data_IF_109379357750
#
_entry.id   IF_109379357750
#
_cell.length_a   1.000
_cell.length_b   1.000
_cell.length_c   1.000
_cell.angle_alpha   90.00
_cell.angle_beta   90.00
_cell.angle_gamma   90.00
#
_symmetry.space_group_name_H-M   'P 1'
#
loop_
_entity.id
_entity.type
_entity.pdbx_description
1 polymer ?
#
# COMPACT_ATOMS: atom_id res chain seq x y z
N UNK A 1 20.55 18.39 15.89
CA UNK A 1 20.67 19.51 16.12
C UNK A 1 21.36 19.83 17.66
N UNK A 2 22.19 21.27 17.46
CA UNK A 2 23.25 21.57 18.17
C UNK A 2 22.02 23.04 19.15
N UNK A 3 21.81 22.68 20.43
CA UNK A 3 21.64 24.12 21.39
C UNK A 3 22.39 23.58 22.61
N UNK A 4 23.63 23.66 22.95
CA UNK A 4 23.84 24.65 24.51
C UNK A 4 22.91 25.74 24.78
N UNK A 5 22.84 26.22 26.09
CA UNK A 5 23.48 27.40 25.93
C UNK A 5 24.25 27.64 27.22
N UNK A 6 25.27 28.45 27.56
CA UNK A 6 25.96 29.02 28.72
C UNK A 6 24.64 29.91 29.73
N UNK A 7 25.16 30.25 30.89
CA UNK A 7 24.82 31.55 31.10
C UNK A 7 25.45 31.50 32.89
N UNK A 8 26.17 32.54 32.45
CA UNK A 8 26.91 33.22 33.65
C UNK A 8 26.30 34.37 34.63
N UNK A 9 26.27 34.76 35.76
CA UNK A 9 25.58 35.99 35.88
C UNK A 9 27.27 36.74 36.54
N UNK A 10 27.65 37.73 35.73
CA UNK A 10 28.56 38.61 35.90
C UNK A 10 27.51 39.83 36.77
N UNK A 11 27.79 40.56 37.94
CA UNK A 11 27.13 41.79 38.11
C UNK A 11 28.34 42.29 39.50
N UNK A 12 28.75 42.97 39.30
CA UNK A 12 29.10 44.54 39.64
C UNK A 12 29.74 44.60 41.24
N UNK A 13 31.29 44.89 41.03
CA UNK A 13 32.11 46.14 41.75
C UNK A 13 30.94 47.13 42.14
N UNK A 14 31.46 47.44 43.97
CA UNK A 14 30.86 48.87 44.15
C UNK A 14 31.86 48.69 45.56
N UNK A 15 32.66 49.55 45.17
CA UNK A 15 33.82 50.07 45.81
C UNK A 15 33.35 51.26 46.63
N UNK A 16 33.26 50.54 48.26
CA UNK A 16 33.25 51.78 49.51
C UNK A 16 34.10 51.40 50.57
N UNK A 17 35.70 52.63 49.75
CA UNK A 17 36.82 52.89 50.79
C UNK A 17 36.41 53.55 52.38
N UNK A 18 36.37 51.80 52.82
CA UNK A 18 36.53 52.72 54.39
C UNK A 18 37.67 52.36 55.46
N UNK A 19 38.80 52.78 55.55
CA UNK A 19 40.05 52.86 56.53
C UNK A 19 39.17 52.34 58.43
N UNK A 20 39.22 51.10 58.27
CA UNK A 20 39.15 50.81 59.90
C UNK A 20 40.17 50.43 60.73
N UNK A 21 40.63 50.67 62.08
CA UNK A 21 41.80 50.91 62.50
C UNK A 21 42.26 49.00 62.83
N UNK A 22 43.50 48.47 62.56
CA UNK A 22 44.51 47.35 62.66
C UNK A 22 44.08 46.96 64.11
N UNK A 23 43.08 46.38 65.54
CA UNK A 23 42.97 45.83 66.59
C UNK A 23 43.94 44.62 66.62
N UNK A 24 45.11 44.60 67.91
CA UNK A 24 45.52 43.51 67.65
C UNK A 24 44.72 42.21 67.89
N UNK A 25 44.64 41.33 67.44
CA UNK A 25 44.27 39.93 67.54
C UNK A 25 44.54 39.28 69.22
N UNK A 26 42.95 39.64 69.99
CA UNK A 26 43.26 38.84 71.23
C UNK A 26 43.86 37.09 71.74
N UNK A 27 44.75 37.31 72.24
CA UNK A 27 45.55 35.76 72.24
C UNK A 27 44.60 34.77 72.72
N UNK A 28 42.97 34.71 73.35
CA UNK A 28 42.44 33.92 73.59
C UNK A 28 41.67 33.23 72.08
N UNK A 29 41.43 33.93 71.26
CA UNK A 29 41.00 33.66 70.20
C UNK A 29 41.31 32.63 68.91
N UNK A 30 42.76 32.44 69.52
CA UNK A 30 43.71 31.32 68.62
C UNK A 30 43.89 30.22 69.61
N UNK A 31 43.30 30.33 70.44
CA UNK A 31 42.93 28.80 71.26
C UNK A 31 42.21 28.00 70.76
N UNK A 32 40.95 28.69 71.15
CA UNK A 32 39.56 28.11 70.92
C UNK A 32 39.35 27.82 69.12
N UNK A 33 40.04 28.55 68.22
CA UNK A 33 39.82 27.81 66.94
C UNK A 33 40.89 26.38 66.92
N UNK A 34 42.35 26.02 67.62
CA UNK A 34 43.15 25.00 67.27
C UNK A 34 42.35 24.21 67.95
N UNK A 35 41.37 24.59 68.91
CA UNK A 35 40.88 23.07 69.85
C UNK A 35 39.61 22.74 68.62
N UNK A 36 38.83 23.48 68.39
CA UNK A 36 37.85 23.45 67.45
C UNK A 36 38.31 22.70 66.11
N UNK A 37 39.87 22.80 65.37
CA UNK A 37 40.15 22.20 64.33
C UNK A 37 40.82 20.79 64.94
N UNK A 38 41.29 20.57 66.15
CA UNK A 38 41.86 19.05 66.56
C UNK A 38 40.24 18.29 67.15
N UNK A 39 39.09 18.81 67.54
CA UNK A 39 37.77 18.46 67.43
C UNK A 39 37.11 17.53 65.67
N UNK A 40 37.27 18.74 64.99
CA UNK A 40 37.17 18.54 63.62
C UNK A 40 37.58 17.17 63.13
N UNK A 41 39.10 17.48 63.24
CA UNK A 41 39.78 16.34 63.09
C UNK A 41 39.84 14.68 63.37
N UNK A 42 39.44 14.90 65.01
CA UNK A 42 39.41 13.73 65.38
C UNK A 42 37.95 12.94 64.89
N UNK A 43 36.74 13.70 64.77
CA UNK A 43 35.15 13.70 64.09
C UNK A 43 35.82 12.84 62.76
N UNK A 44 36.58 13.73 61.67
CA UNK A 44 36.73 13.29 60.46
C UNK A 44 37.31 11.95 60.68
N UNK A 45 38.42 11.71 61.61
CA UNK A 45 38.96 10.47 61.49
C UNK A 45 37.80 9.33 62.16
N UNK A 46 37.33 9.45 63.13
CA UNK A 46 36.30 8.68 63.63
C UNK A 46 35.40 8.41 62.38
N UNK A 47 34.92 9.34 62.00
CA UNK A 47 33.69 8.98 60.76
C UNK A 47 34.36 8.17 59.83
N UNK A 48 35.57 8.43 59.02
CA UNK A 48 36.61 7.95 58.15
C UNK A 48 36.40 5.86 58.44
N UNK A 49 37.13 5.83 60.10
CA UNK A 49 37.11 4.93 60.44
C UNK A 49 35.87 3.98 60.78
N UNK A 50 34.83 4.37 60.76
CA UNK A 50 33.07 4.01 61.24
C UNK A 50 32.72 3.52 59.33
N UNK A 51 33.56 4.20 58.33
CA UNK A 51 33.00 4.22 57.08
C UNK A 51 33.47 2.70 56.62
N UNK A 52 35.36 2.77 56.44
CA UNK A 52 36.04 1.69 56.57
C UNK A 52 35.09 0.50 57.12
N UNK A 53 35.26 0.39 58.95
CA UNK A 53 34.29 -0.90 59.03
C UNK A 53 33.27 -1.35 58.29
N UNK A 54 31.93 -0.66 57.71
CA UNK A 54 30.97 -0.23 57.22
C UNK A 54 31.20 -1.25 56.16
N UNK A 55 32.45 -0.83 55.19
CA UNK A 55 32.52 -1.36 54.00
C UNK A 55 33.08 -2.44 54.03
N UNK A 56 34.14 -2.95 55.30
CA UNK A 56 34.69 -4.47 55.78
C UNK A 56 33.29 -5.31 56.07
N UNK A 57 32.52 -5.04 56.49
CA UNK A 57 31.34 -5.59 57.33
C UNK A 57 30.59 -5.95 56.13
N UNK A 58 30.26 -5.11 54.97
CA UNK A 58 29.29 -5.40 54.06
C UNK A 58 30.46 -6.64 53.02
N UNK A 59 31.62 -6.26 52.76
CA UNK A 59 32.33 -7.71 52.17
C UNK A 59 32.73 -8.76 53.04
N UNK A 60 32.38 -8.25 54.09
CA UNK A 60 32.32 -9.78 54.51
C UNK A 60 30.95 -10.84 54.56
N UNK A 61 30.09 -9.84 54.80
CA UNK A 61 28.60 -9.94 54.47
C UNK A 61 28.28 -10.95 52.92
N UNK A 62 29.18 -10.55 51.91
CA UNK A 62 29.10 -11.06 50.36
C UNK A 62 30.15 -12.02 50.58
N UNK A 63 31.13 -12.16 51.64
CA UNK A 63 31.99 -13.91 51.37
C UNK A 63 31.02 -14.51 52.32
N UNK A 64 30.29 -14.62 53.50
CA UNK A 64 29.80 -15.70 54.14
C UNK A 64 28.35 -16.09 52.73
N UNK A 65 27.86 -15.40 52.37
CA UNK A 65 26.82 -15.56 51.31
C UNK A 65 27.52 -16.46 50.11
N UNK A 66 28.87 -16.06 49.67
CA UNK A 66 29.46 -17.04 48.62
C UNK A 66 29.78 -18.59 49.30
N UNK A 67 30.31 -18.18 50.91
CA UNK A 67 30.18 -19.62 51.56
C UNK A 67 29.10 -20.62 51.07
N UNK A 68 27.54 -19.85 51.64
CA UNK A 68 26.55 -20.49 51.72
C UNK A 68 26.43 -20.87 49.92
N UNK A 69 26.70 -19.90 49.56
CA UNK A 69 26.51 -20.55 47.78
C UNK A 69 27.29 -21.63 47.42
N UNK A 70 28.29 -21.47 47.86
CA UNK A 70 29.27 -22.88 47.75
C UNK A 70 28.58 -24.11 47.95
N UNK A 71 28.43 -24.02 49.61
CA UNK A 71 27.73 -25.29 50.46
C UNK A 71 26.55 -25.63 49.55
N UNK A 72 25.68 -25.07 49.03
CA UNK A 72 24.26 -25.31 47.73
C UNK A 72 25.14 -26.04 46.75
N UNK A 73 25.38 -25.32 46.20
CA UNK A 73 26.76 -25.99 45.04
C UNK A 73 27.15 -27.60 45.31
N UNK A 74 27.72 -27.51 46.33
CA UNK A 74 28.16 -29.04 46.75
C UNK A 74 27.35 -29.52 47.09
N UNK A 75 26.05 -29.36 48.25
CA UNK A 75 24.87 -30.31 47.95
C UNK A 75 24.14 -30.45 46.88
N UNK A 76 24.37 -29.65 45.86
CA UNK A 76 23.64 -29.78 44.69
C UNK A 76 23.79 -31.26 43.99
N UNK A 77 25.78 -31.42 44.13
CA UNK A 77 26.31 -32.27 43.56
C UNK A 77 26.12 -33.62 44.26
N UNK A 78 26.13 -33.75 45.82
CA UNK A 78 25.77 -34.68 46.10
C UNK A 78 24.44 -35.18 46.34
N UNK A 79 23.69 -34.61 46.22
CA UNK A 79 21.94 -34.13 46.63
C UNK A 79 21.05 -35.03 45.19
N UNK A 80 21.37 -34.32 43.99
CA UNK A 80 21.00 -33.74 42.87
C UNK A 80 21.50 -34.41 42.00
N UNK A 81 22.62 -34.54 41.59
CA UNK A 81 23.36 -35.01 40.52
C UNK A 81 23.65 -36.71 40.39
N UNK A 82 23.60 -37.57 41.85
CA UNK A 82 23.59 -38.98 41.88
C UNK A 82 21.73 -39.64 41.33
N UNK A 83 21.04 -38.43 41.77
CA UNK A 83 19.46 -39.01 41.28
C UNK A 83 19.20 -39.45 39.78
N UNK A 84 20.60 -39.18 38.74
CA UNK A 84 20.36 -39.15 37.43
C UNK A 84 20.87 -40.57 37.37
N UNK A 85 21.25 -41.49 38.19
CA UNK A 85 21.74 -42.94 38.04
C UNK A 85 21.33 -43.69 39.15
N UNK A 86 21.03 -43.45 40.35
CA UNK A 86 20.28 -44.41 41.77
C UNK A 86 19.37 -44.79 41.84
N UNK A 87 19.04 -45.18 42.60
CA UNK A 87 17.60 -46.03 42.98
C UNK A 87 16.69 -44.68 43.11
N UNK A 88 16.34 -43.80 43.80
CA UNK A 88 15.63 -42.67 44.13
C UNK A 88 15.36 -41.92 42.81
N UNK A 89 16.58 -42.13 42.24
CA UNK A 89 16.20 -41.74 40.37
C UNK A 89 15.38 -42.46 39.50
N UNK A 90 15.79 -43.55 39.59
CA UNK A 90 14.87 -44.31 38.97
C UNK A 90 13.63 -44.77 39.26
N UNK A 91 12.84 -44.40 40.93
CA UNK A 91 11.62 -44.02 40.82
C UNK A 91 11.17 -43.00 40.50
N UNK A 92 11.90 -41.32 39.88
CA UNK A 92 11.41 -40.97 39.44
C UNK A 92 10.85 -41.21 37.91
N UNK A 93 12.29 -41.99 37.63
CA UNK A 93 12.15 -42.15 36.35
C UNK A 93 10.48 -43.22 35.33
N UNK A 94 9.74 -43.95 36.48
CA UNK A 94 8.44 -44.65 36.37
C UNK A 94 7.93 -43.93 35.73
N UNK A 95 7.46 -42.40 36.31
CA UNK A 95 6.38 -41.58 35.14
C UNK A 95 6.71 -40.67 34.48
N UNK A 96 6.66 -40.47 33.34
CA UNK A 96 6.76 -39.68 32.19
C UNK A 96 6.33 -37.81 32.41
N UNK A 97 5.53 -37.52 33.79
CA UNK A 97 5.10 -36.57 34.35
C UNK A 97 6.07 -36.34 35.34
N UNK A 98 6.56 -36.87 36.48
CA UNK A 98 7.94 -36.95 36.94
C UNK A 98 8.93 -36.69 36.38
N UNK A 99 9.07 -37.15 35.21
CA UNK A 99 10.40 -37.14 34.71
C UNK A 99 10.10 -35.40 33.62
N UNK A 100 9.51 -35.31 33.47
CA UNK A 100 9.04 -33.59 32.70
C UNK A 100 9.26 -32.66 33.89
N UNK A 101 8.76 -32.35 35.32
CA UNK A 101 9.19 -31.44 36.48
C UNK A 101 10.07 -32.10 37.15
N UNK A 102 10.86 -32.91 36.98
CA UNK A 102 12.79 -33.23 37.62
C UNK A 102 13.03 -32.15 36.16
N UNK A 103 12.82 -32.74 35.18
CA UNK A 103 13.92 -32.28 33.81
C UNK A 103 13.99 -30.55 34.28
N UNK A 104 12.19 -30.27 33.94
CA UNK A 104 12.38 -28.75 33.93
C UNK A 104 13.40 -27.86 34.96
N UNK A 105 13.13 -28.16 36.15
CA UNK A 105 13.75 -28.21 37.18
C UNK A 105 15.29 -27.61 37.22
N UNK A 106 15.76 -29.25 36.84
CA UNK A 106 17.35 -29.40 36.71
C UNK A 106 17.79 -28.76 35.33
N UNK A 107 17.23 -28.28 34.15
CA UNK A 107 17.51 -27.81 33.23
C UNK A 107 17.75 -26.01 33.37
N UNK A 108 16.81 -25.71 34.22
CA UNK A 108 17.09 -24.03 34.11
C UNK A 108 17.76 -24.00 35.39
N UNK A 109 18.11 -24.88 36.14
CA UNK A 109 19.32 -24.48 37.48
C UNK A 109 21.03 -24.02 36.74
N UNK A 110 21.38 -22.96 37.30
CA UNK A 110 22.39 -22.64 36.33
C UNK A 110 23.25 -22.79 37.48
N UNK A 111 24.31 -24.02 37.18
CA UNK A 111 25.67 -24.15 37.78
C UNK A 111 26.50 -23.58 37.71
N UNK A 112 26.35 -22.79 38.84
CA UNK A 112 27.40 -21.53 39.01
C UNK A 112 28.44 -21.66 39.34
N UNK A 113 29.15 -22.54 39.37
CA UNK A 113 30.49 -23.23 39.91
C UNK A 113 31.64 -21.81 39.76
N UNK A 114 31.88 -21.80 37.97
CA UNK A 114 32.87 -20.63 37.96
C UNK A 114 32.73 -19.19 37.90
N UNK A 115 31.04 -19.15 38.44
CA UNK A 115 30.61 -17.75 38.32
C UNK A 115 30.77 -17.34 39.91
N UNK A 116 30.59 -18.45 40.86
CA UNK A 116 30.46 -18.21 42.35
C UNK A 116 32.30 -18.14 42.55
N UNK A 117 33.39 -18.57 42.04
CA UNK A 117 34.71 -18.73 41.86
C UNK A 117 35.15 -17.40 41.94
N UNK A 118 34.70 -16.78 40.46
CA UNK A 118 34.72 -15.66 40.05
C UNK A 118 34.20 -13.89 40.98
N UNK A 119 33.26 -14.48 41.23
CA UNK A 119 32.17 -13.61 42.22
C UNK A 119 33.27 -13.12 43.65
N UNK A 120 34.10 -14.32 44.31
CA UNK A 120 34.31 -14.47 45.57
C UNK A 120 36.23 -13.76 44.97
N UNK A 121 36.73 -14.27 44.06
CA UNK A 121 37.86 -13.29 43.59
C UNK A 121 37.49 -11.74 43.70
N UNK A 122 36.75 -11.65 42.98
CA UNK A 122 36.38 -10.03 43.21
C UNK A 122 36.34 -9.47 44.18
N UNK A 123 35.35 -10.25 45.33
CA UNK A 123 34.99 -10.03 46.57
C UNK A 123 36.68 -9.30 47.35
N UNK A 124 37.17 -10.42 47.06
CA UNK A 124 38.21 -10.83 47.77
C UNK A 124 39.43 -9.54 47.80
N UNK A 125 39.63 -9.44 46.46
CA UNK A 125 40.57 -8.42 46.04
C UNK A 125 40.44 -6.87 46.25
N UNK A 126 39.05 -6.80 46.76
CA UNK A 126 38.38 -5.51 46.94
C UNK A 126 38.19 -5.23 48.79
N UNK A 127 37.94 -6.41 49.07
CA UNK A 127 38.30 -6.36 50.91
C UNK A 127 39.58 -6.37 51.15
N UNK A 128 40.74 -6.74 50.40
CA UNK A 128 41.83 -6.85 51.31
C UNK A 128 42.61 -5.75 51.13
N UNK A 129 42.74 -4.23 50.45
CA UNK A 129 42.97 -3.36 50.90
C UNK A 129 42.03 -2.02 51.45
N UNK A 130 41.02 -3.01 52.22
CA UNK A 130 39.68 -1.79 52.88
C UNK A 130 40.40 -2.78 54.71
N UNK A 131 40.82 -3.88 54.64
CA UNK A 131 40.97 -5.01 55.77
C UNK A 131 42.28 -4.03 56.55
N UNK A 132 43.15 -3.96 55.23
CA UNK A 132 44.79 -3.40 55.86
C UNK A 132 44.86 -1.97 56.12
N UNK A 133 43.64 -1.02 55.60
CA UNK A 133 43.44 0.34 55.75
C UNK A 133 42.38 0.23 57.20
N UNK A 134 41.86 -0.52 57.47
CA UNK A 134 41.00 -0.91 58.75
C UNK A 134 42.13 -0.96 59.95
N UNK A 135 43.14 -2.02 59.33
CA UNK A 135 43.81 -2.32 60.67
C UNK A 135 45.29 -1.53 60.68
N UNK A 136 45.01 -0.28 60.15
CA UNK A 136 46.26 0.56 60.01
C UNK A 136 45.94 2.14 60.91
N UNK A 137 45.89 1.88 62.41
CA UNK A 137 45.49 2.97 62.92
C UNK A 137 45.89 4.57 62.29
N UNK A 138 47.06 4.73 61.84
CA UNK A 138 47.36 5.73 60.60
C UNK A 138 46.16 5.71 59.49
N UNK A 139 46.04 5.05 59.11
CA UNK A 139 45.49 4.81 57.76
C UNK A 139 44.13 5.44 58.21
N UNK A 140 43.45 6.84 57.22
CA UNK A 140 42.09 7.49 57.40
C UNK A 140 41.55 7.61 56.12
N UNK A 141 42.37 6.92 55.15
CA UNK A 141 41.35 6.74 53.83
C UNK A 141 39.96 6.67 53.96
N UNK A 142 39.29 7.46 52.98
CA UNK A 142 37.31 6.97 52.85
C UNK A 142 37.31 6.02 51.51
N UNK A 143 36.76 5.03 51.78
CA UNK A 143 36.41 3.94 51.03
C UNK A 143 35.96 4.95 50.19
N UNK A 144 36.27 4.68 48.80
CA UNK A 144 34.98 5.15 47.51
C UNK A 144 33.31 4.78 47.87
N UNK A 145 32.41 5.91 47.96
CA UNK A 145 30.70 5.02 47.77
C UNK A 145 30.56 3.92 46.51
N UNK A 146 31.23 4.05 45.29
CA UNK A 146 30.54 3.27 44.38
C UNK A 146 31.70 1.61 44.88
N UNK A 147 32.83 1.71 46.34
CA UNK A 147 33.23 0.40 46.00
C UNK A 147 32.05 -0.47 46.93
N UNK A 148 31.66 0.66 48.20
CA UNK A 148 30.53 0.13 49.13
C UNK A 148 29.48 -0.42 48.33
N UNK A 149 28.82 0.20 46.95
CA UNK A 149 28.21 0.04 46.37
C UNK A 149 28.71 -1.61 45.20
N UNK A 150 29.33 -1.43 45.17
CA UNK A 150 29.80 -2.97 44.52
C UNK A 150 29.98 -3.98 45.30
N UNK A 151 30.47 -3.89 46.54
CA UNK A 151 30.27 -4.97 47.55
C UNK A 151 28.60 -5.38 47.68
N UNK A 152 28.12 -4.33 47.89
CA UNK A 152 26.73 -4.63 47.69
C UNK A 152 25.62 -5.32 46.74
N UNK A 153 26.23 -4.93 45.59
CA UNK A 153 25.56 -5.75 44.63
C UNK A 153 26.14 -6.69 44.67
N UNK A 154 27.35 -7.23 44.14
CA UNK A 154 27.93 -8.41 44.55
C UNK A 154 27.35 -9.44 45.90
N UNK A 155 27.23 -8.62 46.88
CA UNK A 155 26.21 -9.45 47.97
C UNK A 155 24.63 -9.88 47.74
N UNK A 156 24.05 -9.06 46.93
CA UNK A 156 22.96 -9.55 46.36
C UNK A 156 22.64 -9.98 45.40
N UNK A 157 23.86 -10.22 44.28
CA UNK A 157 24.02 -11.30 42.92
C UNK A 157 24.14 -12.31 43.82
N UNK A 158 25.48 -12.92 44.77
CA UNK A 158 25.88 -13.76 45.48
C UNK A 158 24.67 -14.68 45.96
N UNK A 159 23.29 -13.86 47.13
CA UNK A 159 21.88 -14.01 47.55
C UNK A 159 21.00 -14.28 46.87
N UNK A 160 21.07 -13.68 45.63
CA UNK A 160 19.95 -14.43 44.81
C UNK A 160 20.41 -16.22 44.01
N UNK A 161 21.82 -16.29 43.83
CA UNK A 161 22.23 -17.38 43.24
C UNK A 161 22.20 -18.28 43.97
N UNK A 162 22.35 -18.64 45.31
CA UNK A 162 22.51 -19.42 46.47
C UNK A 162 20.80 -19.79 46.44
N UNK A 163 19.86 -18.50 46.64
CA UNK A 163 18.72 -18.56 46.59
C UNK A 163 17.91 -19.64 45.63
N UNK A 164 18.06 -18.75 44.47
CA UNK A 164 17.43 -19.74 43.24
C UNK A 164 18.23 -21.45 43.56
N UNK A 165 19.65 -21.23 43.78
CA UNK A 165 19.84 -23.09 43.58
C UNK A 165 19.59 -23.49 44.93
N UNK A 166 18.94 -22.95 46.02
CA UNK A 166 18.65 -23.68 47.16
C UNK A 166 17.24 -24.02 46.83
N UNK A 167 16.20 -23.16 46.05
CA UNK A 167 14.98 -23.57 46.15
C UNK A 167 14.80 -24.85 44.72
N UNK A 168 15.54 -24.76 43.81
CA UNK A 168 15.29 -26.18 42.94
C UNK A 168 15.94 -27.07 43.64
N UNK A 169 17.28 -27.33 44.62
CA UNK A 169 17.37 -28.24 45.02
C UNK A 169 16.33 -28.80 45.99
N UNK A 170 15.55 -27.82 46.88
CA UNK A 170 14.61 -28.26 47.49
C UNK A 170 13.35 -28.67 46.82
N UNK A 171 12.86 -28.25 45.81
CA UNK A 171 12.10 -28.56 44.74
C UNK A 171 12.26 -30.20 44.34
N UNK A 172 12.98 -30.11 43.84
CA UNK A 172 13.94 -32.15 43.27
C UNK A 172 13.69 -32.99 44.64
N UNK A 173 14.37 -32.17 45.81
CA UNK A 173 14.22 -33.36 47.13
C UNK A 173 12.80 -33.70 47.10
N UNK A 174 11.80 -32.75 47.45
CA UNK A 174 10.41 -32.82 47.61
C UNK A 174 10.11 -33.40 46.75
N UNK A 175 10.09 -33.21 45.71
CA UNK A 175 9.50 -34.22 44.36
C UNK A 175 10.22 -35.64 44.38
N UNK A 176 11.35 -36.18 45.01
CA UNK A 176 11.46 -37.78 45.22
C UNK A 176 11.41 -38.08 46.84
N UNK A 177 11.11 -37.12 47.63
CA UNK A 177 10.61 -37.69 49.26
C UNK A 177 8.96 -37.78 49.22
N UNK A 178 8.66 -37.04 48.10
CA UNK A 178 7.09 -37.00 48.33
C UNK A 178 6.71 -38.03 47.26
N UNK A 179 6.68 -38.17 46.08
CA UNK A 179 6.86 -39.45 44.41
C UNK A 179 7.35 -39.99 44.86
N UNK A 180 8.92 -40.00 45.18
CA UNK A 180 9.18 -41.49 44.98
C UNK A 180 9.41 -42.29 46.58
N UNK A 181 8.85 -41.87 47.05
CA UNK A 181 8.50 -42.58 48.33
C UNK A 181 6.95 -43.57 48.10
N UNK A 182 6.14 -43.04 47.15
CA UNK A 182 4.66 -43.34 46.82
C UNK A 182 5.66 -44.48 46.00
N UNK A 183 6.35 -45.12 44.95
CA UNK A 183 6.81 -45.85 44.30
C UNK A 183 7.71 -47.18 45.14
N UNK A 184 6.82 -48.18 44.98
CA UNK A 184 7.77 -49.47 45.59
C UNK A 184 8.82 -50.10 45.02
N UNK A 185 8.79 -50.14 43.52
CA UNK A 185 10.11 -50.60 42.55
C UNK A 185 10.31 -49.68 41.90
N UNK A 186 12.03 -49.12 41.93
CA UNK A 186 12.65 -48.79 41.03
C UNK A 186 12.43 -48.86 39.58
N UNK A 187 12.19 -48.03 38.52
CA UNK A 187 12.26 -48.31 37.02
C UNK A 187 13.44 -48.98 36.34
N UNK A 188 13.81 -49.93 35.80
CA UNK A 188 14.81 -50.74 34.44
C UNK A 188 16.04 -49.68 34.34
N UNK A 189 15.49 -48.29 33.76
CA UNK A 189 16.21 -47.55 33.34
C UNK A 189 16.38 -46.26 34.20
N UNK A 190 17.40 -46.03 34.03
CA UNK A 190 18.08 -44.23 34.69
C UNK A 190 16.89 -43.19 34.59
N UNK A 191 17.31 -42.39 35.74
CA UNK A 191 16.43 -41.15 35.64
C UNK A 191 17.10 -40.46 34.04
N UNK A 192 18.55 -40.43 33.64
CA UNK A 192 19.35 -39.82 32.73
C UNK A 192 18.80 -40.38 31.39
N UNK A 193 18.46 -41.65 31.18
CA UNK A 193 18.25 -42.00 30.30
C UNK A 193 16.58 -42.32 29.57
N UNK A 194 15.71 -42.16 31.09
CA UNK A 194 14.57 -41.18 30.89
C UNK A 194 14.19 -40.07 30.25
N UNK A 195 15.16 -39.18 30.80
CA UNK A 195 15.15 -37.77 30.14
C UNK A 195 15.64 -37.74 29.13
N UNK A 196 16.69 -38.26 28.58
CA UNK A 196 16.86 -38.33 27.48
C UNK A 196 15.66 -39.08 25.80
N UNK A 197 15.03 -39.95 26.32
CA UNK A 197 14.19 -40.70 25.68
C UNK A 197 13.30 -39.20 25.48
N UNK A 198 12.65 -38.86 27.00
CA UNK A 198 11.66 -37.86 26.41
C UNK A 198 12.23 -36.43 25.80
N UNK A 199 13.73 -36.29 25.55
CA UNK A 199 13.73 -35.65 24.47
C UNK A 199 13.85 -36.09 23.04
N UNK A 200 14.41 -37.29 23.40
CA UNK A 200 13.93 -37.53 21.45
C UNK A 200 12.72 -38.13 21.26
N UNK A 201 11.49 -38.51 22.24
CA UNK A 201 9.76 -38.24 21.38
C UNK A 201 9.27 -36.74 21.84
N UNK A 202 10.07 -35.80 22.09
CA UNK A 202 9.63 -34.55 21.79
C UNK A 202 10.20 -34.13 20.60
N UNK A 203 11.51 -34.14 20.29
CA UNK A 203 11.89 -33.91 18.95
C UNK A 203 11.07 -34.62 17.61
N UNK A 204 11.00 -35.94 17.66
CA UNK A 204 10.32 -36.84 17.15
C UNK A 204 8.77 -35.90 17.42
N UNK A 205 8.04 -35.83 17.88
CA UNK A 205 7.06 -34.88 17.96
C UNK A 205 6.75 -33.85 17.18
N UNK A 206 7.47 -33.14 17.78
CA UNK A 206 7.90 -31.80 16.53
C UNK A 206 8.04 -31.62 15.14
N UNK A 207 9.07 -33.22 15.13
CA UNK A 207 9.34 -33.31 14.07
C UNK A 207 7.93 -33.48 13.05
N UNK A 208 7.37 -34.77 13.34
CA UNK A 208 6.04 -34.65 12.86
C UNK A 208 5.04 -33.84 12.59
N UNK A 209 4.83 -32.80 13.53
CA UNK A 209 4.29 -31.70 13.04
C UNK A 209 4.60 -30.82 12.17
N UNK A 210 5.45 -30.37 12.18
CA UNK A 210 6.22 -29.78 11.36
C UNK A 210 6.14 -30.60 9.75
N UNK A 211 6.20 -31.82 9.64
CA UNK A 211 5.80 -32.43 8.42
C UNK A 211 4.56 -32.68 7.83
N UNK A 212 3.84 -32.50 8.86
CA UNK A 212 2.16 -32.58 8.79
C UNK A 212 2.22 -30.57 7.92
N UNK A 213 2.52 -29.49 8.88
CA UNK A 213 2.28 -28.60 8.31
C UNK A 213 2.96 -28.17 7.07
N UNK A 214 4.07 -28.53 6.82
CA UNK A 214 5.05 -28.47 5.43
C UNK A 214 4.26 -29.83 4.47
N UNK A 215 3.19 -30.39 4.49
CA UNK A 215 2.39 -31.61 3.64
C UNK A 215 1.08 -30.36 3.66
N UNK A 216 0.51 -29.82 4.50
CA UNK A 216 -1.10 -29.13 4.30
C UNK A 216 -0.26 -27.87 3.70
N UNK A 217 0.59 -27.36 3.95
CA UNK A 217 1.32 -26.15 3.23
C UNK A 217 1.21 -26.47 1.18
N UNK A 218 2.12 -27.45 1.30
CA UNK A 218 2.45 -27.93 0.11
C UNK A 218 0.93 -28.48 -0.70
N UNK A 219 0.00 -28.57 -0.36
CA UNK A 219 -1.34 -29.07 -0.67
C UNK A 219 -2.13 -28.06 -0.77
N UNK A 220 -2.01 -26.89 -0.39
CA UNK A 220 -2.29 -25.46 -0.42
C UNK A 220 -2.01 -24.81 -1.33
N UNK A 221 -0.12 -24.77 -1.52
CA UNK A 221 0.27 -24.43 -2.62
C UNK A 221 -0.56 -25.08 -3.94
N UNK A 222 -0.33 -26.17 -4.27
CA UNK A 222 -0.71 -26.93 -5.39
C UNK A 222 -2.11 -26.47 -5.97
N UNK A 223 -3.32 -26.20 -5.24
CA UNK A 223 -4.47 -25.72 -4.77
C UNK A 223 -4.29 -24.78 -5.62
N UNK A 224 -3.59 -23.76 -4.91
CA UNK A 224 -3.81 -22.33 -5.66
C UNK A 224 -3.24 -21.87 -6.65
N UNK A 225 -2.21 -23.38 -7.74
CA UNK A 225 -1.23 -22.85 -8.63
C UNK A 225 -2.47 -24.16 -9.59
N UNK A 226 -3.45 -25.11 -9.26
CA UNK A 226 -4.01 -25.64 -10.10
C UNK A 226 -5.55 -24.34 -9.92
N UNK A 227 -5.89 -23.62 -9.14
CA UNK A 227 -6.71 -22.48 -9.17
C UNK A 227 -6.33 -21.62 -10.50
N UNK A 228 -5.31 -20.88 -10.18
CA UNK A 228 -4.45 -20.22 -10.92
C UNK A 228 -4.40 -20.44 -12.81
N UNK A 229 -4.06 -21.49 -12.61
CA UNK A 229 -4.18 -22.21 -14.31
C UNK A 229 -5.58 -22.15 -14.78
N UNK A 230 -6.63 -22.48 -13.92
CA UNK A 230 -7.77 -22.80 -14.02
C UNK A 230 -8.19 -21.50 -15.11
N UNK A 231 -8.24 -20.12 -14.00
CA UNK A 231 -8.64 -19.09 -14.08
C UNK A 231 -7.85 -18.33 -15.51
N UNK A 232 -6.54 -18.73 -15.75
CA UNK A 232 -5.68 -17.97 -16.42
C UNK A 232 -6.59 -18.84 -18.24
N UNK A 233 -6.60 -19.87 -18.12
CA UNK A 233 -7.95 -20.52 -19.18
C UNK A 233 -9.01 -19.96 -19.23
N UNK A 234 -9.72 -19.96 -18.47
CA UNK A 234 -10.98 -19.52 -18.87
C UNK A 234 -10.70 -18.27 -19.32
N UNK A 235 -9.85 -17.04 -18.63
CA UNK A 235 -10.06 -15.52 -19.66
C UNK A 235 -9.66 -15.67 -20.74
N UNK A 236 -8.29 -16.43 -20.93
CA UNK A 236 -7.85 -16.43 -22.31
C UNK A 236 -9.05 -17.11 -23.57
N UNK A 237 -10.00 -18.30 -22.82
CA UNK A 237 -10.80 -18.38 -23.85
C UNK A 237 -12.06 -16.91 -23.73
N UNK A 238 -12.08 -16.18 -22.88
CA UNK A 238 -13.24 -15.22 -23.30
C UNK A 238 -12.72 -13.78 -24.12
N UNK A 239 -11.06 -13.86 -23.70
CA UNK A 239 -10.48 -12.76 -24.83
C UNK A 239 -10.54 -13.47 -25.90
N UNK A 240 -10.23 -14.54 -26.23
CA UNK A 240 -10.40 -15.40 -27.79
C UNK A 240 -11.60 -15.13 -28.66
N UNK A 241 -13.02 -15.83 -27.84
CA UNK A 241 -14.61 -15.34 -28.03
C UNK A 241 -14.33 -13.94 -28.15
N UNK A 242 -14.10 -13.05 -27.66
CA UNK A 242 -14.05 -11.71 -27.76
C UNK A 242 -13.76 -11.39 -29.21
N UNK A 243 -12.47 -11.36 -29.31
CA UNK A 243 -12.12 -11.64 -30.78
C UNK A 243 -12.60 -11.67 -31.65
N UNK A 244 -13.10 -13.05 -31.47
CA UNK A 244 -13.96 -13.67 -32.68
C UNK A 244 -14.76 -12.97 -33.10
N UNK A 245 -15.94 -12.45 -32.12
CA UNK A 245 -16.93 -11.94 -31.95
C UNK A 245 -16.71 -10.60 -32.24
N UNK A 246 -16.06 -9.52 -31.90
CA UNK A 246 -15.91 -8.55 -32.49
C UNK A 246 -15.08 -8.58 -34.24
N UNK A 247 -14.52 -9.08 -34.60
CA UNK A 247 -14.23 -9.67 -35.60
C UNK A 247 -15.14 -10.04 -36.86
N UNK A 248 -16.19 -10.74 -36.37
CA UNK A 248 -17.36 -11.60 -37.59
C UNK A 248 -18.48 -9.67 -36.68
N UNK A 249 -18.77 -9.01 -35.78
CA UNK A 249 -19.24 -7.72 -35.90
C UNK A 249 -18.86 -6.74 -37.34
N UNK A 250 -17.69 -6.69 -37.28
CA UNK A 250 -16.49 -5.81 -38.34
C UNK A 250 -16.69 -6.17 -39.68
N UNK A 251 -16.94 -7.61 -40.07
CA UNK A 251 -17.27 -8.14 -41.54
C UNK A 251 -18.76 -7.89 -41.35
N UNK A 252 -19.69 -7.98 -40.69
CA UNK A 252 -21.30 -7.60 -41.59
C UNK A 252 -21.22 -6.35 -41.18
N UNK A 253 -20.57 -5.77 -40.35
CA UNK A 253 -20.99 -4.40 -41.22
C UNK A 253 -20.40 -3.26 -41.93
N UNK A 254 -19.38 -4.23 -42.66
CA UNK A 254 -18.29 -4.09 -43.94
C UNK A 254 -19.52 -4.50 -45.10
N UNK A 255 -20.17 -5.78 -44.93
CA UNK A 255 -20.92 -6.40 -45.91
C UNK A 255 -22.18 -5.07 -45.81
N UNK A 256 -22.69 -5.14 -44.98
CA UNK A 256 -24.14 -3.96 -44.88
C UNK A 256 -23.63 -2.25 -45.62
N UNK A 257 -22.34 -2.04 -45.05
CA UNK A 257 -21.76 -1.12 -46.00
C UNK A 257 -21.79 -1.29 -47.47
N UNK A 258 -21.42 -2.11 -48.21
CA UNK A 258 -21.41 -2.69 -49.41
C UNK A 258 -22.44 -2.91 -50.01
N UNK A 259 -23.33 -3.51 -49.44
CA UNK A 259 -24.46 -3.81 -49.81
C UNK A 259 -25.37 -1.81 -50.06
N UNK A 260 -25.19 -1.10 -48.92
CA UNK A 260 -25.88 0.45 -49.31
C UNK A 260 -25.31 0.92 -50.45
N UNK A 261 -23.89 0.76 -50.32
CA UNK A 261 -22.98 1.28 -51.46
C UNK A 261 -23.13 0.97 -52.93
N UNK A 262 -23.74 -0.50 -53.50
CA UNK A 262 -24.01 -1.23 -54.39
C UNK A 262 -25.47 -0.29 -54.77
N UNK A 263 -26.63 -0.84 -53.51
CA UNK A 263 -27.75 0.19 -53.67
C UNK A 263 -28.10 1.57 -54.52
N UNK A 264 -27.49 2.41 -53.49
CA UNK A 264 -27.03 3.70 -54.01
C UNK A 264 -26.99 3.45 -55.83
N UNK A 265 -25.45 2.98 -55.96
CA UNK A 265 -25.09 3.34 -57.16
C UNK A 265 -26.25 2.77 -58.47
N UNK A 266 -26.85 1.68 -58.30
CA UNK A 266 -27.86 0.98 -59.04
C UNK A 266 -28.85 2.13 -59.02
N UNK A 267 -29.37 2.68 -57.83
CA UNK A 267 -30.19 3.61 -57.46
C UNK A 267 -30.19 5.10 -58.75
N UNK A 268 -28.59 5.36 -58.54
CA UNK A 268 -27.88 6.42 -58.64
C UNK A 268 -28.05 6.27 -60.78
N UNK A 269 -27.06 4.98 -60.99
CA UNK A 269 -27.34 4.46 -62.54
C UNK A 269 -28.85 4.58 -62.66
N UNK A 270 -29.92 4.37 -62.61
CA UNK A 270 -31.27 4.47 -63.10
C UNK A 270 -31.77 5.73 -63.36
N UNK A 271 -31.43 5.96 -62.13
CA UNK A 271 -31.60 8.01 -62.33
C UNK A 271 -31.53 9.00 -63.97
N UNK A 272 -29.78 8.43 -63.38
CA UNK A 272 -29.16 8.74 -65.44
C UNK A 272 -29.70 8.42 -66.33
N UNK A 273 -30.03 7.50 -66.57
CA UNK A 273 -30.77 6.26 -67.42
C UNK A 273 -31.78 7.17 -67.47
N UNK A 274 -32.62 7.21 -66.96
CA UNK A 274 -34.61 8.24 -66.79
C UNK A 274 -34.15 9.39 -66.96
N UNK A 275 -33.05 10.06 -66.74
CA UNK A 275 -32.74 11.42 -67.05
C UNK A 275 -32.21 12.08 -68.33
N UNK A 276 -31.44 10.83 -68.95
CA UNK A 276 -31.40 10.74 -70.89
C UNK A 276 -32.47 10.38 -71.50
N UNK A 277 -33.55 9.80 -70.72
CA UNK A 277 -34.64 9.02 -71.91
C UNK A 277 -35.28 10.52 -72.61
N UNK A 278 -35.83 10.14 -74.07
CA UNK A 278 -36.69 10.87 -74.86
C UNK A 278 -37.71 12.03 -74.03
N UNK A 279 -38.34 10.51 -73.30
CA UNK A 279 -39.79 10.96 -72.43
C UNK A 279 -39.24 11.97 -71.65
N UNK A 280 -38.28 12.11 -70.65
CA UNK A 280 -37.31 13.15 -69.72
C UNK A 280 -37.29 14.57 -70.83
N UNK A 281 -36.44 14.96 -72.01
CA UNK A 281 -36.36 15.45 -73.16
C UNK A 281 -37.84 16.00 -73.40
N UNK A 282 -39.05 15.44 -73.76
CA UNK A 282 -40.43 15.70 -74.35
C UNK A 282 -40.55 16.82 -72.96
N UNK A 283 -40.70 16.62 -71.93
CA UNK A 283 -41.05 17.22 -70.90
C UNK A 283 -39.69 18.31 -70.53
N UNK A 284 -38.69 18.17 -70.52
CA UNK A 284 -38.15 19.05 -69.88
C UNK A 284 -36.93 19.69 -70.84
N UNK A 285 -37.28 19.62 -72.30
CA UNK A 285 -36.09 20.25 -73.27
C UNK A 285 -36.37 21.35 -73.47
N UNK A 286 -36.60 22.42 -72.83
CA UNK A 286 -36.65 23.72 -72.94
C UNK A 286 -35.82 24.22 -72.02
N UNK A 287 -35.97 23.32 -70.69
CA UNK A 287 -35.01 24.06 -69.42
C UNK A 287 -33.30 23.45 -69.72
N UNK A 288 -32.86 23.06 -70.86
CA UNK A 288 -32.15 22.18 -71.05
C UNK A 288 -31.26 22.59 -72.25
N UNK A 289 -32.03 23.64 -73.16
CA UNK A 289 -31.12 24.35 -74.03
C UNK A 289 -30.61 25.57 -73.40
N UNK A 290 -29.44 26.29 -73.72
CA UNK A 290 -28.76 27.16 -73.42
C UNK A 290 -29.75 28.51 -73.56
N UNK A 291 -29.87 29.32 -72.66
CA UNK A 291 -29.94 30.40 -73.04
C UNK A 291 -29.97 31.83 -71.57
N UNK A 292 -29.86 32.79 -71.93
CA UNK A 292 -30.18 34.59 -71.16
C UNK A 292 -30.65 34.27 -70.20
N UNK A 293 -32.10 33.98 -70.72
CA UNK A 293 -33.69 33.44 -69.85
C UNK A 293 -33.47 32.71 -68.13
N UNK A 294 -33.85 32.71 -67.45
CA UNK A 294 -33.56 32.32 -65.91
C UNK A 294 -34.85 32.87 -64.90
N UNK A 295 -35.60 31.74 -64.41
CA UNK A 295 -36.40 32.00 -63.87
C UNK A 295 -36.14 33.27 -62.64
N UNK A 296 -37.09 34.17 -62.45
CA UNK A 296 -36.93 35.28 -61.39
C UNK A 296 -36.88 34.72 -59.40
N UNK A 297 -35.80 35.13 -59.37
CA UNK A 297 -35.69 34.87 -58.20
C UNK A 297 -36.45 35.25 -57.21
N UNK A 298 -37.22 34.19 -56.22
CA UNK A 298 -37.93 34.82 -55.27
C UNK A 298 -39.20 35.64 -55.65
N UNK A 299 -39.75 35.06 -57.33
CA UNK A 299 -40.89 36.06 -57.41
C UNK A 299 -41.57 35.46 -58.88
N UNK A 300 -42.46 35.95 -59.34
CA UNK A 300 -43.23 35.20 -60.83
C UNK A 300 -42.44 35.91 -61.81
N UNK A 301 -42.58 34.81 -62.68
CA UNK A 301 -42.06 35.19 -63.76
C UNK A 301 -39.96 34.99 -64.47
N UNK A 302 -39.81 35.74 -65.56
CA UNK A 302 -38.52 35.08 -65.52
C UNK A 302 -37.64 36.76 -65.82
N UNK A 303 -36.15 36.52 -65.50
CA UNK A 303 -35.55 37.49 -65.84
C UNK A 303 -34.09 37.28 -67.13
N UNK A 304 -33.77 38.05 -67.49
CA UNK A 304 -32.72 38.26 -68.78
C UNK A 304 -31.38 38.13 -67.31
N UNK A 305 -30.62 36.80 -67.41
CA UNK A 305 -29.33 37.37 -66.90
C UNK A 305 -27.94 37.20 -68.30
N UNK A 306 -27.12 37.76 -67.50
CA UNK A 306 -25.48 37.68 -68.20
C UNK A 306 -24.85 36.88 -68.71
N UNK A 307 -25.08 35.56 -68.07
CA UNK A 307 -25.07 34.10 -68.67
C UNK A 307 -25.20 33.11 -69.73
N UNK A 308 -25.29 33.54 -70.74
CA UNK A 308 -25.11 32.14 -71.98
C UNK A 308 -25.21 30.88 -70.83
N UNK A 309 -26.27 30.06 -70.45
CA UNK A 309 -26.15 28.17 -69.86
C UNK A 309 -27.79 27.88 -69.93
N UNK A 310 -27.75 26.55 -69.26
CA UNK A 310 -28.48 25.82 -68.81
C UNK A 310 -29.43 26.64 -67.75
N UNK A 311 -31.01 26.00 -67.48
CA UNK A 311 -31.73 27.08 -66.36
C UNK A 311 -31.15 26.21 -64.88
N UNK A 312 -30.79 27.44 -64.39
CA UNK A 312 -30.51 27.03 -62.73
C UNK A 312 -31.50 25.88 -61.86
N UNK A 313 -31.37 25.33 -61.89
CA UNK A 313 -32.02 24.24 -60.23
C UNK A 313 -32.45 24.90 -59.59
N UNK A 314 -31.49 25.28 -58.74
CA UNK A 314 -31.82 26.48 -57.16
C UNK A 314 -32.89 27.43 -58.13
N UNK A 315 -32.78 28.45 -59.28
CA UNK A 315 -33.25 28.94 -59.46
C UNK A 315 -34.89 28.63 -59.84
N UNK A 316 -35.11 27.75 -60.42
CA UNK A 316 -36.57 26.64 -60.21
C UNK A 316 -36.83 26.68 -59.51
N UNK A 317 -36.01 26.66 -58.43
CA UNK A 317 -36.62 25.96 -56.47
C UNK A 317 -36.69 27.35 -55.55
N UNK A 318 -36.35 28.16 -56.17
CA UNK A 318 -36.37 29.48 -55.25
C UNK A 318 -37.94 30.58 -55.59
N UNK A 319 -37.77 30.52 -57.06
CA UNK A 319 -38.57 30.88 -57.62
C UNK A 319 -40.24 30.22 -57.59
N UNK A 320 -40.31 28.94 -56.79
CA UNK A 320 -41.74 28.12 -56.03
C UNK A 320 -41.97 27.20 -57.72
N UNK A 321 -41.73 27.30 -58.69
CA UNK A 321 -41.69 26.40 -59.72
C UNK A 321 -41.74 25.16 -59.35
N UNK A 322 -40.94 24.61 -58.33
CA UNK A 322 -40.75 23.03 -58.34
C UNK A 322 -42.07 23.07 -56.61
N UNK A 323 -42.25 24.15 -56.08
CA UNK A 323 -43.46 23.74 -55.08
C UNK A 323 -44.89 22.96 -55.32
N UNK A 324 -45.32 21.79 -54.57
CA UNK A 324 -46.37 21.16 -55.20
C UNK A 324 -47.51 22.29 -55.47
N UNK A 325 -48.50 21.75 -56.24
CA UNK A 325 -49.62 22.22 -56.69
C UNK A 325 -49.87 23.44 -57.24
N UNK A 326 -51.13 24.21 -57.74
CA UNK A 326 -51.34 25.21 -58.55
C UNK A 326 -50.66 25.90 -58.90
N UNK A 327 -50.25 26.77 -57.83
CA UNK A 327 -48.94 27.92 -57.72
C UNK A 327 -47.76 27.44 -58.39
N UNK A 328 -47.23 26.42 -57.95
CA UNK A 328 -45.76 25.60 -58.56
C UNK A 328 -46.12 25.74 -59.94
N UNK A 329 -47.03 25.08 -60.52
CA UNK A 329 -47.47 24.60 -62.09
C UNK A 329 -47.35 26.24 -62.66
N UNK A 330 -47.97 27.20 -61.92
CA UNK A 330 -48.21 28.05 -62.53
C UNK A 330 -46.76 29.19 -62.72
N UNK A 331 -45.80 28.90 -61.28
CA UNK A 331 -44.74 29.52 -61.96
C UNK A 331 -43.78 29.07 -62.92
N UNK A 332 -43.75 27.48 -63.13
CA UNK A 332 -43.20 26.51 -63.80
C UNK A 332 -43.53 27.08 -65.27
N UNK A 333 -44.65 27.02 -65.86
CA UNK A 333 -45.63 27.45 -66.99
C UNK A 333 -45.13 28.83 -67.43
N UNK A 334 -45.06 29.84 -66.12
CA UNK A 334 -44.59 31.20 -66.67
C UNK A 334 -43.63 31.35 -66.81
N UNK A 335 -42.20 30.72 -66.48
CA UNK A 335 -41.11 30.51 -67.11
C UNK A 335 -40.98 29.96 -68.48
N UNK A 336 -41.98 28.74 -68.94
CA UNK A 336 -41.75 28.02 -69.80
C UNK A 336 -42.50 28.50 -71.27
N UNK A 337 -43.61 29.08 -70.74
CA UNK A 337 -44.53 29.73 -72.23
C UNK A 337 -43.97 30.91 -72.05
N UNK A 338 -44.69 31.25 -73.35
CA UNK A 338 -44.18 32.62 -74.07
C UNK A 338 -45.07 33.54 -73.23
N UNK A 339 -44.43 34.96 -72.00
CA UNK A 339 -45.00 35.85 -71.33
C UNK A 339 -45.07 36.79 -72.31
N UNK A 340 -46.07 36.94 -73.00
CA UNK A 340 -46.76 38.61 -73.81
C UNK A 340 -46.50 39.12 -73.20
N UNK A 341 -46.36 39.64 -71.97
CA UNK A 341 -46.57 40.58 -71.15
C UNK A 341 -45.29 41.53 -70.73
N UNK A 342 -43.84 41.26 -70.95
CA UNK A 342 -42.72 41.76 -70.28
C UNK A 342 -41.60 42.44 -71.38
N UNK A 343 -42.13 42.18 -72.66
CA UNK A 343 -40.97 43.18 -73.44
C UNK A 343 -39.49 41.99 -73.65
N UNK A 344 -39.02 41.04 -72.91
CA UNK A 344 -38.45 40.46 -72.78
C UNK A 344 -38.49 38.54 -73.52
N UNK A 345 -37.91 38.39 -74.71
CA UNK A 345 -38.64 36.91 -75.50
C UNK A 345 -37.59 36.32 -75.23
N UNK A 346 -38.17 35.25 -74.31
CA UNK A 346 -37.55 33.82 -74.14
C UNK A 346 -36.78 33.29 -74.83
N UNK A 347 -35.48 33.35 -74.88
CA UNK A 347 -34.84 32.18 -76.11
C UNK A 347 -34.51 31.47 -76.26
N UNK A 348 -35.85 30.46 -75.34
CA UNK A 348 -35.55 29.20 -75.24
C UNK A 348 -37.16 28.46 -76.15
N UNK A 349 -37.05 26.98 -76.57
CA UNK A 349 -38.22 26.61 -77.01
C UNK A 349 -39.66 26.89 -75.98
N UNK A 350 -40.58 27.04 -76.63
CA UNK A 350 -41.74 27.57 -75.87
C UNK A 350 -42.22 25.92 -75.57
N UNK A 351 -43.29 26.19 -74.75
CA UNK A 351 -44.18 25.13 -74.35
C UNK A 351 -45.38 26.10 -74.80
N UNK A 352 -46.68 25.86 -75.73
CA UNK A 352 -47.66 26.23 -76.18
C UNK A 352 -49.00 25.65 -75.19
N UNK A 353 -48.84 26.67 -73.88
CA UNK A 353 -49.98 26.73 -73.04
C UNK A 353 -49.95 27.85 -73.03
N UNK A 354 -51.80 27.87 -72.56
CA UNK A 354 -52.25 29.73 -71.99
C UNK A 354 -51.26 29.68 -70.71
N UNK A 355 -51.37 31.28 -70.29
CA UNK A 355 -50.91 31.86 -69.12
C UNK A 355 -51.57 31.47 -67.62
N UNK A 356 -53.09 30.83 -68.21
CA UNK A 356 -53.64 31.03 -66.41
C UNK A 356 -54.20 29.87 -66.62
N UNK A 357 -54.03 29.00 -64.87
CA UNK A 357 -54.39 27.81 -65.10
C UNK A 357 -55.91 27.80 -64.87
N UNK A 358 -56.84 28.26 -64.89
CA UNK A 358 -58.50 28.44 -65.14
C UNK A 358 -58.29 28.10 -66.66
N UNK A 359 -57.65 27.74 -67.23
CA UNK A 359 -57.78 27.98 -68.93
C UNK A 359 -56.74 26.60 -69.31
N UNK A 360 -56.00 25.93 -68.60
CA UNK A 360 -55.61 24.66 -68.90
C UNK A 360 -56.47 23.70 -69.17
N UNK A 361 -56.33 22.77 -70.12
CA UNK A 361 -56.99 21.54 -70.77
C UNK A 361 -56.64 20.86 -69.07
N UNK A 362 -57.06 19.46 -68.94
CA UNK A 362 -56.69 18.61 -67.98
C UNK A 362 -55.26 17.89 -68.89
N UNK A 363 -54.84 17.77 -69.55
CA UNK A 363 -53.68 17.07 -70.48
C UNK A 363 -52.67 18.86 -70.35
N UNK A 364 -53.06 19.39 -70.49
CA UNK A 364 -51.72 20.47 -70.10
C UNK A 364 -51.06 20.68 -68.85
N UNK A 365 -52.39 20.58 -68.08
CA UNK A 365 -52.24 20.36 -66.24
C UNK A 365 -50.96 19.25 -65.87
N UNK A 366 -51.63 18.14 -66.23
CA UNK A 366 -51.25 16.62 -66.63
C UNK A 366 -49.46 16.88 -66.78
N UNK A 367 -49.65 17.74 -67.95
CA UNK A 367 -47.87 17.81 -68.50
C UNK A 367 -47.32 18.38 -67.59
N UNK A 368 -47.99 19.67 -67.17
CA UNK A 368 -46.72 20.55 -65.97
C UNK A 368 -46.75 19.79 -65.00
N UNK A 369 -47.51 18.82 -64.54
CA UNK A 369 -47.51 18.06 -63.07
C UNK A 369 -46.36 17.09 -63.32
N UNK A 370 -46.28 16.15 -64.93
CA UNK A 370 -45.32 15.18 -64.87
C UNK A 370 -44.37 16.27 -65.19
N UNK A 371 -43.89 17.19 -65.46
CA UNK A 371 -42.49 17.92 -65.98
C UNK A 371 -42.12 18.68 -64.31
N UNK A 372 -42.70 18.72 -63.87
CA UNK A 372 -42.21 19.66 -62.43
C UNK A 372 -42.18 17.94 -61.40
N UNK A 373 -42.92 17.05 -61.39
CA UNK A 373 -42.34 15.64 -60.75
C UNK A 373 -41.27 15.14 -61.33
N UNK A 374 -41.18 15.78 -62.34
CA UNK A 374 -39.82 15.30 -63.06
C UNK A 374 -38.35 15.78 -62.80
N UNK A 375 -38.49 17.19 -63.11
CA UNK A 375 -37.71 17.96 -61.88
C UNK A 375 -37.39 17.82 -60.81
N UNK A 376 -38.08 17.43 -60.02
CA UNK A 376 -38.08 17.35 -58.36
C UNK A 376 -37.50 15.89 -58.20
N UNK A 377 -38.36 14.84 -59.07
CA UNK A 377 -37.02 13.73 -58.69
C UNK A 377 -35.78 13.89 -59.34
N UNK A 378 -35.68 14.38 -60.83
CA UNK A 378 -34.02 14.37 -61.22
C UNK A 378 -33.69 15.82 -61.10
N UNK A 379 -33.67 16.49 -60.46
CA UNK A 379 -32.78 17.65 -60.37
C UNK A 379 -31.57 17.98 -60.48
N UNK A 380 -31.68 17.16 -58.95
CA UNK A 380 -29.98 16.57 -58.39
C UNK A 380 -29.00 16.02 -59.47
N UNK A 381 -29.80 15.06 -60.39
CA UNK A 381 -28.96 14.33 -61.61
C UNK A 381 -28.87 14.76 -62.71
N UNK A 382 -29.58 15.72 -62.80
CA UNK A 382 -29.92 16.67 -64.31
C UNK A 382 -28.75 17.91 -64.04
N UNK A 383 -28.38 18.32 -62.90
CA UNK A 383 -26.74 19.17 -62.62
C UNK A 383 -25.77 18.31 -62.60
N UNK A 384 -26.13 17.21 -62.04
CA UNK A 384 -24.49 16.29 -62.29
C UNK A 384 -24.23 16.03 -63.76
N UNK A 385 -25.29 16.00 -64.54
CA UNK A 385 -25.24 15.96 -66.11
C UNK A 385 -24.75 17.40 -66.61
N UNK A 386 -24.75 18.16 -65.98
CA UNK A 386 -25.06 19.48 -66.58
C UNK A 386 -25.80 20.29 -67.54
N UNK A 387 -27.52 19.74 -67.66
CA UNK A 387 -28.59 19.65 -68.35
C UNK A 387 -28.95 21.11 -67.72
N UNK A 388 -28.77 20.81 -66.48
CA UNK A 388 -29.11 22.33 -65.31
C UNK A 388 -28.12 23.10 -64.89
N UNK A 389 -28.02 24.20 -64.76
CA UNK A 389 -27.17 24.75 -63.83
C UNK A 389 -27.26 24.67 -62.23
N UNK A 390 -26.44 24.75 -61.32
CA UNK A 390 -26.49 24.43 -59.95
C UNK A 390 -27.60 25.14 -59.30
#
# INVERSE_FOLDING_TARGET
MIHSPDSVPEVTDSSSDHGTAFEPASAGDVTETLASEASIERQARASAKAKQRAAVRQGQLAVRTLDEWKRELELWNERVEPLLTNDDGRKVATSDQLVRVFRAVYDRTPRGAEQEAELRSAVSDELAPLELSLNDPADFSLPSPALAEELSERHEEAKRHRDELRRDRTEIEALVAVEGARIAEPAAVTLRDAVAAQVLDERARSAKLAGEEADRAARKAEQRVAAAKADAILTAGEDEAGRIAAAARLSQRKAEEEIAAKEEAVKKERLVAKAKSAEVRRYLGNFFEDGYIQPARGGFGIMRGDKYGPVSFRALETSGALAPGEKGLLQLNAFASDPTHQGEKNDRPLWRFHPYPGTWSTEDRRFLEQAQGLLRELGPTLVELKLLAP
#
